data_IF_867418327876
#
_entry.id   IF_867418327876
#
_cell.length_a   1.000
_cell.length_b   1.000
_cell.length_c   1.000
_cell.angle_alpha   90.00
_cell.angle_beta   90.00
_cell.angle_gamma   90.00
#
_symmetry.space_group_name_H-M   'P 1'
#
loop_
_entity.id
_entity.type
_entity.pdbx_description
1 polymer ?
#
# COMPACT_ATOMS: atom_id res chain seq x y z
N UNK A 1 -10.63 -7.02 -0.51
CA UNK A 1 -9.90 -8.34 0.37
C UNK A 1 -9.22 -7.90 1.87
N UNK A 2 -9.40 -8.55 2.56
CA UNK A 2 -9.14 -8.70 3.93
C UNK A 2 -8.77 -9.23 5.03
N UNK A 3 -7.61 -9.46 5.93
CA UNK A 3 -6.59 -9.93 6.58
C UNK A 3 -5.62 -11.35 6.06
N UNK A 4 -5.47 -12.37 6.79
CA UNK A 4 -4.51 -13.57 6.64
C UNK A 4 -3.41 -12.80 6.48
N UNK A 5 -2.67 -11.95 5.14
CA UNK A 5 -1.39 -11.60 4.66
C UNK A 5 -1.39 -10.02 4.16
N UNK A 6 -0.54 -8.93 4.81
CA UNK A 6 -0.15 -7.97 3.72
C UNK A 6 -0.11 -8.20 2.36
N UNK A 7 -0.61 -7.83 1.74
CA UNK A 7 -0.21 -7.76 0.38
C UNK A 7 0.62 -6.77 -0.67
N UNK A 8 1.40 -7.51 -1.11
CA UNK A 8 1.75 -6.36 -2.47
C UNK A 8 1.58 -5.58 -3.29
N UNK A 9 1.81 -4.32 -3.61
CA UNK A 9 1.12 -4.09 -4.94
C UNK A 9 2.09 -2.83 -5.54
N UNK A 10 2.70 -2.91 -6.78
CA UNK A 10 3.30 -2.38 -7.35
C UNK A 10 3.71 -0.95 -7.52
N UNK A 11 3.00 -0.18 -6.91
CA UNK A 11 2.53 1.12 -6.68
C UNK A 11 3.62 1.76 -5.21
N UNK A 12 4.45 2.66 -5.56
CA UNK A 12 5.73 3.43 -5.00
C UNK A 12 4.35 3.90 -4.20
N UNK A 13 4.60 3.98 -2.27
CA UNK A 13 4.07 4.52 -1.69
C UNK A 13 4.68 6.54 -1.68
N UNK A 14 3.46 6.63 -1.64
CA UNK A 14 3.92 8.52 -1.26
C UNK A 14 2.64 8.90 -0.75
N UNK A 15 2.59 9.37 0.79
CA UNK A 15 1.57 9.95 1.39
C UNK A 15 0.52 11.10 1.23
N UNK A 16 1.01 11.23 0.10
CA UNK A 16 -0.01 12.76 -0.28
C UNK A 16 -0.02 12.41 -1.79
N UNK A 17 -0.06 11.31 -2.33
CA UNK A 17 -0.43 10.74 -3.94
C UNK A 17 -2.05 11.18 -3.99
N UNK A 18 -2.75 10.67 -3.24
CA UNK A 18 -3.83 11.12 -3.30
C UNK A 18 -4.84 12.57 -3.69
N UNK A 19 -4.01 13.49 -2.70
CA UNK A 19 -3.99 14.54 -2.98
C UNK A 19 -4.02 15.33 -4.35
N UNK A 20 -2.68 14.64 -4.67
CA UNK A 20 -1.90 15.23 -5.81
C UNK A 20 -2.53 14.67 -7.12
N UNK A 21 -3.35 13.98 -7.20
CA UNK A 21 -4.14 13.33 -8.37
C UNK A 21 -6.04 13.31 -8.23
N UNK A 22 -6.32 13.95 -6.94
CA UNK A 22 -7.70 13.87 -6.78
C UNK A 22 -8.35 15.14 -8.12
N UNK A 23 -9.06 14.65 -8.44
CA UNK A 23 -9.78 15.98 -9.74
C UNK A 23 -11.35 15.57 -10.13
N UNK A 24 -11.95 16.52 -10.17
CA UNK A 24 -13.80 16.38 -10.22
C UNK A 24 -13.91 14.99 -11.14
N UNK A 25 -13.25 14.49 -12.61
CA UNK A 25 -13.36 13.67 -12.97
C UNK A 25 -12.68 12.27 -12.95
N UNK A 26 -11.87 12.13 -11.87
CA UNK A 26 -11.26 11.07 -11.30
C UNK A 26 -10.22 10.68 -11.80
N UNK A 27 -9.79 9.40 -11.52
CA UNK A 27 -8.29 9.22 -12.50
C UNK A 27 -8.42 7.84 -13.26
N UNK A 28 -7.67 7.58 -14.59
CA UNK A 28 -7.70 6.58 -15.04
C UNK A 28 -6.84 5.50 -15.33
N UNK A 29 -7.23 4.63 -14.69
CA UNK A 29 -5.83 3.86 -14.22
C UNK A 29 -4.39 4.22 -13.86
N UNK A 30 -4.62 4.96 -12.29
CA UNK A 30 -3.19 4.95 -11.82
C UNK A 30 -2.28 4.17 -11.48
N UNK A 31 -0.97 4.69 -11.94
CA UNK A 31 0.02 3.58 -11.43
C UNK A 31 1.03 3.87 -10.51
N UNK A 32 0.32 5.15 -9.44
CA UNK A 32 0.85 5.44 -8.29
C UNK A 32 1.83 6.47 -8.76
N UNK A 33 3.16 6.94 -7.67
CA UNK A 33 3.72 8.35 -7.87
C UNK A 33 5.24 7.72 -8.56
N UNK A 34 5.87 8.59 -9.33
CA UNK A 34 6.90 8.40 -9.71
C UNK A 34 8.38 8.15 -8.69
N UNK A 35 7.96 8.87 -7.35
CA UNK A 35 9.28 8.61 -6.42
C UNK A 35 7.95 8.31 -5.35
N UNK A 36 8.77 7.09 -4.62
CA UNK A 36 8.32 7.13 -2.95
C UNK A 36 8.62 8.68 -1.89
N UNK A 37 7.68 8.68 -1.01
CA UNK A 37 7.68 9.43 -0.31
C UNK A 37 6.76 8.70 1.56
N UNK A 38 7.51 8.41 1.93
CA UNK A 38 6.79 8.65 3.29
C UNK A 38 7.85 9.58 4.13
N UNK A 39 7.23 10.42 5.42
CA UNK A 39 7.51 11.72 5.93
C UNK A 39 8.31 10.95 7.31
N UNK A 40 8.08 9.83 7.68
CA UNK A 40 8.79 9.24 8.42
C UNK A 40 10.07 8.44 8.64
N UNK A 41 10.22 8.14 6.95
CA UNK A 41 11.36 7.46 6.65
C UNK A 41 11.55 8.02 4.75
N UNK A 42 12.39 9.27 4.73
CA UNK A 42 12.20 10.19 3.67
C UNK A 42 13.04 9.26 2.36
N UNK A 43 14.20 8.27 2.63
CA UNK A 43 15.17 8.15 2.00
C UNK A 43 14.95 6.52 1.76
N UNK A 44 14.09 5.79 2.44
CA UNK A 44 13.21 4.58 1.93
C UNK A 44 12.55 4.28 0.63
N UNK A 45 12.80 3.80 0.00
CA UNK A 45 11.32 3.35 -1.21
C UNK A 45 11.28 2.46 -0.54
N UNK A 46 9.76 2.81 -0.43
CA UNK A 46 8.29 1.84 -0.05
C UNK A 46 7.20 1.79 -0.91
N UNK A 47 6.69 0.70 -1.39
CA UNK A 47 5.81 0.26 -1.72
C UNK A 47 4.86 0.21 -1.25
N UNK A 48 3.50 0.30 -1.91
CA UNK A 48 2.41 0.21 -1.07
C UNK A 48 1.81 -1.47 -0.81
N UNK A 49 1.42 -1.29 0.34
CA UNK A 49 0.74 -3.03 1.01
C UNK A 49 -0.61 -2.71 1.59
N UNK A 50 -1.19 -3.44 1.45
CA UNK A 50 -3.04 -3.53 0.84
C UNK A 50 -3.47 -5.11 1.93
N UNK A 51 -4.49 -4.75 2.55
CA UNK A 51 -5.12 -6.24 2.97
C UNK A 51 -5.44 -6.56 4.73
N UNK A 52 -4.17 -5.67 5.00
CA UNK A 52 -4.22 -6.24 6.88
C UNK A 52 -3.56 -7.78 6.63
N UNK A 53 -3.17 -8.47 8.21
CA UNK A 53 -3.04 -9.48 7.98
C UNK A 53 -3.58 -9.93 9.33
N UNK A 54 -3.33 -11.47 9.96
CA UNK A 54 -3.49 -11.89 11.04
C UNK A 54 -3.05 -11.87 11.70
N UNK A 55 -2.84 -10.50 12.68
CA UNK A 55 -2.52 -10.10 13.16
C UNK A 55 -3.01 -8.72 13.82
N UNK A 56 -3.66 -8.27 12.19
CA UNK A 56 -4.82 -6.53 12.57
C UNK A 56 -5.70 -6.86 13.72
N UNK A 57 -5.81 -6.17 14.73
CA UNK A 57 -7.08 -5.50 15.36
C UNK A 57 -7.26 -4.55 15.57
N UNK A 58 -8.73 -4.33 16.34
CA UNK A 58 -9.04 -3.53 16.48
C UNK A 58 -8.27 -2.06 17.30
N UNK A 59 -7.81 -2.87 18.43
CA UNK A 59 -7.28 -1.62 19.24
C UNK A 59 -6.10 -1.36 19.07
N UNK A 60 -4.92 -2.47 17.64
CA UNK A 60 -4.08 -0.99 17.34
C UNK A 60 -3.74 -1.42 15.69
N UNK A 61 -4.46 -1.87 15.17
CA UNK A 61 -4.27 -2.68 13.75
C UNK A 61 -5.87 -2.36 12.85
N UNK A 62 -6.08 -1.29 12.52
CA UNK A 62 -7.05 -0.91 11.33
C UNK A 62 -6.81 -1.10 10.08
N UNK A 63 -6.06 -2.51 10.08
CA UNK A 63 -5.33 -2.56 8.41
C UNK A 63 -6.33 -3.46 7.78
N UNK A 64 -6.94 -3.98 8.09
CA UNK A 64 -7.83 -4.93 7.14
C UNK A 64 -8.78 -4.16 6.57
N UNK A 65 -9.55 -3.14 6.79
CA UNK A 65 -9.82 -2.17 6.22
C UNK A 65 -9.45 -1.99 4.95
N UNK A 66 -10.45 -1.87 3.99
CA UNK A 66 -10.26 -2.04 1.94
C UNK A 66 -9.55 -0.95 1.95
N UNK A 67 -10.10 0.67 2.42
CA UNK A 67 -9.56 1.89 2.01
C UNK A 67 -7.62 1.88 2.94
N UNK A 68 -7.67 1.09 3.63
CA UNK A 68 -6.89 1.23 4.52
C UNK A 68 -5.23 0.80 3.56
N UNK A 69 -4.18 1.50 3.65
CA UNK A 69 -2.94 1.79 3.13
C UNK A 69 -1.74 1.29 4.08
N UNK A 70 -0.47 0.60 4.18
CA UNK A 70 0.25 0.74 4.93
C UNK A 70 1.37 0.22 3.44
N UNK A 71 2.94 0.44 4.20
CA UNK A 71 4.04 1.08 3.32
C UNK A 71 5.37 0.20 3.99
N UNK A 72 6.23 -0.53 3.17
CA UNK A 72 6.97 -1.13 3.37
C UNK A 72 8.36 -1.48 2.55
N UNK A 73 9.49 -1.56 2.63
CA UNK A 73 10.49 -1.20 2.38
C UNK A 73 10.90 -2.43 1.26
N UNK A 74 11.72 -2.32 -0.29
CA UNK A 74 11.46 -3.12 -1.32
C UNK A 74 12.24 -4.12 -0.49
N UNK A 75 13.07 -4.12 0.31
CA UNK A 75 14.13 -5.10 0.62
C UNK A 75 13.61 -5.74 1.64
N UNK A 76 12.39 -5.63 2.58
CA UNK A 76 12.07 -5.92 4.12
C UNK A 76 11.05 -7.25 3.52
N UNK A 77 10.93 -8.11 4.97
CA UNK A 77 10.08 -9.06 4.91
C UNK A 77 9.66 -9.51 6.20
N UNK A 78 8.33 -10.28 5.92
CA UNK A 78 8.07 -10.35 7.57
C UNK A 78 7.11 -12.02 6.97
N UNK A 79 6.82 -12.29 8.11
CA UNK A 79 5.96 -13.53 8.16
C UNK A 79 4.63 -13.52 7.48
N UNK A 80 4.02 -11.78 7.98
CA UNK A 80 2.11 -11.64 7.55
C UNK A 80 2.34 -11.09 6.33
N UNK A 81 3.49 -10.71 5.45
CA UNK A 81 3.06 -10.19 4.59
C UNK A 81 3.36 -11.08 3.39
N UNK A 82 2.94 -11.10 1.85
CA UNK A 82 2.84 -11.93 0.51
C UNK A 82 2.46 -10.78 -0.36
N UNK A 83 1.86 -12.03 -1.29
CA UNK A 83 1.50 -10.84 -2.67
C UNK A 83 0.34 -11.84 -3.65
N UNK A 84 -0.05 -11.23 -4.08
CA UNK A 84 -1.07 -11.82 -5.39
C UNK A 84 -0.91 -11.16 -6.47
N UNK A 85 -0.63 -12.11 -7.85
CA UNK A 85 -0.71 -11.47 -9.33
C UNK A 85 -1.64 -11.05 -9.78
N UNK A 86 -1.90 -10.35 -10.95
CA UNK A 86 -2.63 -9.77 -11.56
C UNK A 86 -1.68 -10.00 -13.31
N UNK A 87 -2.71 -9.96 -14.35
CA UNK A 87 -1.49 -10.25 -15.63
C UNK A 87 -3.18 -9.07 -16.22
N UNK A 88 -3.06 -8.74 -17.90
CA UNK A 88 -3.69 -8.16 -18.46
C UNK A 88 -4.13 -9.44 -19.58
N UNK A 89 -5.41 -9.06 -19.99
CA UNK A 89 -5.69 -10.39 -21.18
C UNK A 89 -5.00 -10.45 -21.94
#
# INVERSE_FOLDING_TARGET
>A
MAGNAWEWCTDLYNNQYYQQVNRPGGIINPKGPQKSFDPQEPYAVKHVVRGGSFLCNDSYCSGYRVARRMKEADDSSSENLGFRCVADE
#
